data_IF_230560634619
#
_entry.id   IF_230560634619
#
_cell.length_a   1.000
_cell.length_b   1.000
_cell.length_c   1.000
_cell.angle_alpha   90.00
_cell.angle_beta   90.00
_cell.angle_gamma   90.00
#
_symmetry.space_group_name_H-M   'P 1'
#
loop_
_entity.id
_entity.type
_entity.pdbx_description
1 polymer ?
#
# COMPACT_ATOMS: atom_id res chain seq x y z
N UNK A 1 8.80 -14.24 18.21
CA UNK A 1 10.14 -12.98 17.51
C UNK A 1 11.52 -13.91 17.82
N UNK A 2 12.87 -13.87 16.82
CA UNK A 2 13.60 -14.18 17.49
C UNK A 2 15.03 -12.88 17.84
N UNK A 3 16.18 -13.57 18.84
CA UNK A 3 16.83 -12.54 19.65
C UNK A 3 17.27 -11.44 18.55
N UNK A 4 17.57 -11.51 17.29
CA UNK A 4 18.15 -11.00 17.01
C UNK A 4 16.89 -9.74 16.40
N UNK A 5 15.78 -10.37 16.09
CA UNK A 5 14.64 -9.80 15.55
C UNK A 5 14.09 -8.50 16.50
N UNK A 6 14.34 -8.87 17.61
CA UNK A 6 13.65 -8.34 18.80
C UNK A 6 15.15 -7.22 19.28
N UNK A 7 16.28 -7.47 19.54
CA UNK A 7 17.43 -6.09 19.09
C UNK A 7 16.81 -5.26 18.44
N UNK A 8 16.71 -5.73 16.90
CA UNK A 8 16.56 -4.64 15.57
C UNK A 8 15.44 -3.84 16.22
N UNK A 9 14.36 -4.32 16.42
CA UNK A 9 12.83 -3.90 16.53
C UNK A 9 12.95 -2.22 18.13
N UNK A 10 14.08 -2.89 19.22
CA UNK A 10 14.07 -2.12 19.78
C UNK A 10 15.12 -0.47 19.83
N UNK A 11 16.20 -1.25 18.83
CA UNK A 11 17.23 -0.31 18.16
C UNK A 11 16.74 0.36 17.02
N UNK A 12 15.30 0.24 16.47
CA UNK A 12 14.66 0.93 15.61
C UNK A 12 13.61 2.05 16.09
N UNK A 13 12.99 1.08 17.80
CA UNK A 13 12.08 2.08 18.41
C UNK A 13 12.77 3.65 18.61
N UNK A 14 14.37 3.57 18.68
CA UNK A 14 14.82 4.54 19.58
C UNK A 14 14.76 6.13 18.28
N UNK A 15 14.69 5.71 17.15
CA UNK A 15 14.48 6.38 16.07
C UNK A 15 13.85 7.26 15.92
N UNK A 16 13.77 8.74 15.31
CA UNK A 16 12.85 9.81 14.85
C UNK A 16 11.80 9.03 14.22
N UNK A 17 10.77 9.62 14.41
CA UNK A 17 9.36 9.35 13.46
C UNK A 17 9.62 8.82 11.95
N UNK A 18 10.37 10.31 11.42
CA UNK A 18 10.92 9.82 10.15
C UNK A 18 11.73 9.09 9.68
N UNK A 19 12.99 8.53 10.92
CA UNK A 19 13.88 7.95 10.33
C UNK A 19 13.14 6.11 10.56
N UNK A 20 12.20 6.31 11.11
CA UNK A 20 11.57 5.04 11.38
C UNK A 20 10.58 4.74 9.80
N UNK A 21 9.94 5.85 9.41
CA UNK A 21 9.43 5.63 8.29
C UNK A 21 10.28 4.86 7.12
N UNK A 22 11.23 5.77 6.93
CA UNK A 22 12.51 5.76 6.20
C UNK A 22 13.00 3.80 6.05
N UNK A 23 13.33 3.89 7.71
CA UNK A 23 13.54 1.77 7.59
C UNK A 23 12.46 1.12 7.64
N UNK A 24 11.39 1.67 7.74
CA UNK A 24 10.09 0.61 7.17
C UNK A 24 9.73 0.50 5.99
N UNK A 25 9.85 1.73 5.20
CA UNK A 25 10.48 1.55 3.72
C UNK A 25 10.89 1.23 2.95
N UNK A 26 12.39 0.61 3.31
CA UNK A 26 13.45 -0.09 2.85
C UNK A 26 13.62 -1.55 3.09
N UNK A 27 12.98 -2.10 4.11
CA UNK A 27 12.39 -3.10 5.05
C UNK A 27 11.76 -3.84 3.86
N UNK A 28 10.19 -3.05 3.56
CA UNK A 28 9.38 -3.42 3.09
C UNK A 28 9.68 -3.70 1.42
N UNK A 29 10.39 -2.66 0.90
CA UNK A 29 11.10 -2.61 -0.53
C UNK A 29 11.96 -4.35 -0.85
N UNK A 30 12.39 -4.61 0.52
CA UNK A 30 13.26 -5.62 0.65
C UNK A 30 12.37 -7.05 0.50
N UNK A 31 11.06 -6.58 0.98
CA UNK A 31 10.10 -7.92 1.51
C UNK A 31 9.68 -8.70 -0.17
N UNK A 32 9.39 -7.29 -0.87
CA UNK A 32 8.47 -7.24 -2.04
C UNK A 32 9.31 -6.83 -3.18
N UNK A 33 10.01 -7.93 -3.67
CA UNK A 33 10.72 -7.16 -5.61
C UNK A 33 9.57 -7.29 -6.17
N UNK A 34 9.36 -6.32 -6.65
CA UNK A 34 8.53 -5.89 -7.81
C UNK A 34 8.70 -6.79 -8.99
N UNK A 35 8.15 -7.25 -9.35
CA UNK A 35 8.12 -8.11 -10.88
C UNK A 35 7.88 -6.63 -11.93
N UNK A 36 8.62 -6.21 -12.34
CA UNK A 36 8.41 -5.69 -13.41
C UNK A 36 7.52 -5.98 -14.20
N UNK A 37 7.11 -7.10 -14.82
CA UNK A 37 5.76 -7.92 -15.89
C UNK A 37 4.51 -7.65 -15.39
N UNK A 38 4.84 -7.75 -13.51
CA UNK A 38 3.58 -7.67 -12.46
C UNK A 38 3.28 -5.93 -12.99
N UNK A 39 4.14 -5.13 -12.56
CA UNK A 39 4.05 -4.24 -12.56
C UNK A 39 3.20 -3.19 -14.07
N UNK A 40 4.16 -3.61 -15.06
CA UNK A 40 3.35 -3.57 -15.99
C UNK A 40 1.88 -4.08 -16.66
N UNK A 41 1.19 -4.90 -16.19
CA UNK A 41 0.32 -5.56 -16.26
C UNK A 41 -0.89 -4.66 -15.69
N UNK A 42 -0.30 -4.39 -14.31
CA UNK A 42 -1.09 -3.66 -13.09
C UNK A 42 -2.02 -2.01 -13.78
N UNK A 43 -0.26 -1.75 -14.82
CA UNK A 43 -0.40 -0.07 -15.20
C UNK A 43 -1.79 -0.59 -16.17
N UNK A 44 -1.72 -1.83 -16.64
CA UNK A 44 -2.60 -1.93 -18.47
C UNK A 44 -3.87 -1.95 -17.69
N UNK A 45 -4.05 -2.89 -16.90
CA UNK A 45 -5.19 -3.29 -16.21
C UNK A 45 -6.44 -1.90 -15.63
N UNK A 46 -5.35 -1.18 -14.50
CA UNK A 46 -5.65 0.18 -14.33
C UNK A 46 -6.15 0.89 -14.96
N UNK A 47 -5.29 1.55 -16.41
CA UNK A 47 -6.16 1.93 -17.30
C UNK A 47 -7.00 0.86 -18.12
N UNK A 48 -7.20 0.03 -18.37
CA UNK A 48 -8.44 -0.48 -19.14
C UNK A 48 -9.31 -0.18 -18.46
N UNK A 49 -9.84 -0.46 -16.77
CA UNK A 49 -10.69 -0.44 -16.16
C UNK A 49 -11.15 0.89 -16.36
N UNK A 50 -10.40 2.13 -15.98
CA UNK A 50 -10.78 3.68 -16.26
C UNK A 50 -11.22 4.01 -17.19
N UNK A 51 -10.65 3.41 -18.83
CA UNK A 51 -11.53 3.68 -19.69
C UNK A 51 -13.03 3.19 -19.78
N UNK A 52 -13.17 1.42 -19.54
CA UNK A 52 -14.58 1.15 -19.27
C UNK A 52 -15.39 1.47 -18.62
N UNK A 53 -15.03 2.41 -17.04
CA UNK A 53 -15.43 3.00 -16.28
C UNK A 53 -16.11 4.27 -17.48
N UNK A 54 -15.06 5.01 -17.60
CA UNK A 54 -15.71 6.13 -18.65
C UNK A 54 -16.69 5.90 -19.65
N UNK A 55 -16.60 4.84 -20.39
CA UNK A 55 -17.42 4.32 -21.29
C UNK A 55 -19.09 3.59 -20.44
N UNK A 56 -19.29 3.33 -19.36
CA UNK A 56 -19.98 3.04 -18.44
C UNK A 56 -20.74 1.76 -18.44
N UNK A 57 -19.47 1.09 -18.52
CA UNK A 57 -19.30 -0.57 -19.06
C UNK A 57 -19.61 -0.75 -17.70
N UNK A 58 -19.26 -0.71 -16.89
CA UNK A 58 -19.32 -1.02 -15.09
C UNK A 58 -19.88 0.22 -14.64
N UNK A 59 -20.60 0.34 -12.93
CA UNK A 59 -21.03 1.53 -11.98
C UNK A 59 -19.95 1.48 -10.97
N UNK A 60 -19.24 2.47 -10.70
CA UNK A 60 -18.75 2.79 -9.45
C UNK A 60 -19.83 2.81 -8.30
N UNK A 61 -19.14 2.84 -7.07
CA UNK A 61 -19.66 3.05 -5.74
C UNK A 61 -19.11 4.03 -5.82
N UNK A 62 -20.54 5.44 -4.93
CA UNK A 62 -20.19 7.07 -4.61
C UNK A 62 -19.14 6.63 -3.39
N UNK A 63 -17.93 7.31 -3.12
CA UNK A 63 -17.59 7.45 -2.26
C UNK A 63 -17.64 7.81 -0.68
N UNK A 64 -18.22 8.31 -0.60
CA UNK A 64 -19.18 8.57 0.46
C UNK A 64 -19.83 7.49 1.37
N UNK A 65 -20.38 6.32 0.51
CA UNK A 65 -21.22 5.46 1.29
C UNK A 65 -19.80 4.28 1.66
N UNK A 66 -18.96 4.19 0.95
CA UNK A 66 -17.65 3.46 1.57
C UNK A 66 -16.99 4.38 2.68
N UNK A 67 -16.89 5.41 2.99
CA UNK A 67 -16.91 6.51 3.95
C UNK A 67 -17.66 6.45 5.15
N UNK A 68 -18.60 6.13 5.28
CA UNK A 68 -20.09 5.89 6.05
C UNK A 68 -19.81 4.77 6.85
N UNK A 69 -19.15 4.06 6.94
CA UNK A 69 -18.18 2.83 7.48
C UNK A 69 -17.14 3.01 8.76
N UNK A 70 -16.69 4.09 8.33
CA UNK A 70 -15.43 4.26 8.83
C UNK A 70 -16.01 6.08 9.48
N UNK A 71 -17.08 6.93 9.59
CA UNK A 71 -17.40 7.82 10.06
C UNK A 71 -17.87 7.21 11.78
N UNK A 72 -17.16 7.67 12.38
CA UNK A 72 -17.53 7.36 13.98
C UNK A 72 -18.44 8.68 14.44
N UNK A 73 -19.11 8.32 15.52
CA UNK A 73 -20.35 9.05 16.03
C UNK A 73 -19.76 10.56 17.03
#
# INVERSE_FOLDING_TARGET
>A
MNAKTKALSEEARRLSPEERIELIEDLQGSLDPIDPEIDRLWVEEARNRLAAYLRGEFKARPFEEILRKYQRP
#
